data_IF_867154559859
#
_entry.id   IF_867154559859
#
_cell.length_a   1.000
_cell.length_b   1.000
_cell.length_c   1.000
_cell.angle_alpha   90.00
_cell.angle_beta   90.00
_cell.angle_gamma   90.00
#
_symmetry.space_group_name_H-M   'P 1'
#
loop_
_entity.id
_entity.type
_entity.pdbx_description
1 polymer ?
#
# COMPACT_ATOMS: atom_id res chain seq x y z
N UNK A 1 21.06 -0.40 -14.71
CA UNK A 1 19.60 -0.36 -14.01
C UNK A 1 19.93 -1.34 -12.55
N UNK A 2 20.32 -0.56 -11.24
CA UNK A 2 20.17 -1.21 -9.93
C UNK A 2 18.97 -1.39 -9.63
N UNK A 3 18.48 -2.67 -8.71
CA UNK A 3 16.81 -2.54 -8.14
C UNK A 3 17.83 -3.21 -6.45
N UNK A 4 16.56 -2.00 -6.08
CA UNK A 4 17.25 -1.35 -4.46
C UNK A 4 15.73 -2.43 -3.65
N UNK A 5 16.35 -3.50 -2.62
CA UNK A 5 15.64 -3.94 -1.82
C UNK A 5 15.66 -3.71 -0.01
N UNK A 6 14.72 -3.99 0.61
CA UNK A 6 14.86 -3.99 2.07
C UNK A 6 14.93 -5.62 2.41
N UNK A 7 15.37 -5.97 3.54
CA UNK A 7 15.36 -7.13 4.42
C UNK A 7 14.98 -6.56 5.87
N UNK A 8 14.71 -7.41 6.44
CA UNK A 8 14.74 -7.14 7.84
C UNK A 8 14.71 -8.49 8.79
N UNK A 9 15.52 -8.57 9.78
CA UNK A 9 15.13 -9.82 10.68
C UNK A 9 14.19 -10.05 11.54
N UNK A 10 14.12 -9.03 12.37
CA UNK A 10 13.29 -8.87 13.99
C UNK A 10 12.49 -7.59 13.83
N UNK A 11 11.27 -7.07 14.43
CA UNK A 11 10.44 -6.01 14.31
C UNK A 11 11.29 -5.32 15.86
N UNK A 12 12.44 -4.62 15.83
CA UNK A 12 13.16 -3.61 16.59
C UNK A 12 13.79 -3.01 16.05
N UNK A 13 14.18 -1.99 16.72
CA UNK A 13 15.70 -0.98 16.03
C UNK A 13 16.46 -1.76 15.38
N UNK A 14 17.24 -1.15 14.93
CA UNK A 14 18.97 -1.77 14.26
C UNK A 14 18.60 -2.87 13.40
N UNK A 15 17.60 -3.38 13.11
CA UNK A 15 17.43 -4.72 12.42
C UNK A 15 16.72 -4.60 10.91
N UNK A 16 16.94 -3.36 10.61
CA UNK A 16 16.63 -3.49 9.14
C UNK A 16 17.97 -2.77 7.79
N UNK A 17 18.10 -3.45 6.79
CA UNK A 17 18.61 -2.82 6.07
C UNK A 17 18.58 -2.95 4.29
N UNK A 18 18.48 -1.97 4.09
CA UNK A 18 18.52 -1.90 2.36
C UNK A 18 19.69 -2.61 1.93
N UNK A 19 19.40 -2.97 0.55
CA UNK A 19 20.61 -3.46 -0.40
C UNK A 19 20.51 -3.24 -2.17
N UNK A 20 21.35 -2.82 -2.55
CA UNK A 20 21.92 -3.00 -4.05
C UNK A 20 22.40 -4.19 -4.76
N UNK A 21 21.29 -4.62 -5.67
CA UNK A 21 21.93 -5.67 -6.89
C UNK A 21 22.20 -4.65 -8.09
N UNK A 22 22.86 -5.60 -9.03
CA UNK A 22 23.50 -5.35 -10.37
C UNK A 22 22.51 -6.11 -10.89
N UNK A 23 21.98 -7.15 -10.21
CA UNK A 23 21.37 -8.64 -11.13
C UNK A 23 19.97 -8.03 -10.88
N UNK A 24 19.14 -8.68 -11.97
CA UNK A 24 17.89 -8.71 -11.71
C UNK A 24 17.27 -10.17 -10.83
N UNK A 25 17.21 -10.08 -9.78
CA UNK A 25 16.84 -10.84 -8.43
C UNK A 25 15.22 -10.29 -8.86
N UNK A 26 14.70 -11.93 -8.71
CA UNK A 26 13.00 -11.68 -8.63
C UNK A 26 12.83 -12.05 -7.00
N UNK A 27 13.01 -11.46 -6.27
CA UNK A 27 12.83 -11.31 -4.73
C UNK A 27 11.34 -11.12 -4.52
N UNK A 28 9.78 -11.77 -3.90
CA UNK A 28 8.56 -11.43 -3.87
C UNK A 28 8.78 -10.84 -2.14
N UNK A 29 8.05 -10.35 -1.59
CA UNK A 29 7.93 -10.04 -0.26
C UNK A 29 7.71 -11.12 0.34
N UNK A 30 7.70 -11.53 1.53
CA UNK A 30 7.34 -12.82 2.46
C UNK A 30 8.90 -13.88 2.54
N UNK A 31 9.52 -13.24 1.22
CA UNK A 31 10.80 -14.47 0.85
C UNK A 31 12.04 -14.62 1.67
N UNK A 32 12.32 -15.78 2.25
CA UNK A 32 13.41 -15.66 2.99
C UNK A 32 14.57 -15.51 2.52
N UNK A 33 15.64 -15.00 2.24
CA UNK A 33 16.78 -15.14 1.51
C UNK A 33 17.77 -14.53 2.81
N UNK A 34 19.19 -15.08 2.01
CA UNK A 34 20.39 -14.90 2.50
C UNK A 34 21.18 -13.95 1.50
N UNK A 35 21.54 -12.15 1.94
CA UNK A 35 22.20 -11.25 1.41
C UNK A 35 23.74 -11.31 1.97
N UNK A 36 24.64 -10.83 0.64
CA UNK A 36 26.02 -10.95 1.07
C UNK A 36 26.47 -9.63 0.48
N UNK A 37 27.42 -8.48 0.98
CA UNK A 37 27.44 -7.47 0.76
C UNK A 37 28.45 -6.40 0.98
N UNK A 38 28.73 -5.78 0.55
CA UNK A 38 29.79 -4.62 1.44
C UNK A 38 28.61 -3.55 2.28
N UNK A 39 29.23 -3.30 3.33
CA UNK A 39 27.93 -2.37 3.78
C UNK A 39 29.26 -1.24 3.60
N UNK A 40 28.16 0.44 3.00
CA UNK A 40 28.58 1.74 3.25
C UNK A 40 27.41 2.60 3.29
N UNK A 41 27.79 3.39 4.10
CA UNK A 41 27.33 4.66 4.62
C UNK A 41 26.96 5.77 3.10
N UNK A 42 28.07 5.39 2.53
CA UNK A 42 28.29 6.53 1.79
C UNK A 42 28.81 5.99 0.39
N UNK A 43 28.16 5.84 -0.25
CA UNK A 43 28.88 5.10 -2.47
C UNK A 43 28.60 6.54 -2.72
N UNK A 44 29.67 6.92 -3.54
CA UNK A 44 30.73 7.98 -4.24
C UNK A 44 30.06 8.11 -5.72
N UNK A 45 29.46 6.64 -5.89
CA UNK A 45 28.88 6.47 -7.60
C UNK A 45 27.69 6.11 -7.35
N UNK A 46 27.22 6.71 -6.33
CA UNK A 46 25.30 6.43 -6.44
C UNK A 46 24.78 7.54 -6.43
N UNK A 47 23.56 7.88 -6.86
CA UNK A 47 23.06 9.04 -7.23
C UNK A 47 22.33 9.93 -5.73
N UNK A 48 22.53 11.10 -6.27
CA UNK A 48 22.08 11.97 -4.91
C UNK A 48 20.77 11.63 -4.59
N UNK A 49 19.86 10.63 -4.77
CA UNK A 49 18.43 9.93 -4.01
C UNK A 49 18.94 9.17 -2.76
N UNK A 50 19.87 8.36 -2.51
CA UNK A 50 20.24 7.65 -1.85
C UNK A 50 21.34 7.67 -0.80
N UNK A 51 22.27 9.17 -0.65
CA UNK A 51 23.33 9.47 -0.06
C UNK A 51 22.72 9.91 1.20
N UNK A 52 23.68 9.15 2.27
CA UNK A 52 23.56 9.02 3.65
C UNK A 52 22.30 7.77 4.11
N UNK A 53 22.23 6.52 3.16
CA UNK A 53 22.13 5.16 4.30
C UNK A 53 22.74 4.28 4.11
N UNK A 54 22.53 3.96 5.45
CA UNK A 54 23.40 2.55 5.28
C UNK A 54 22.74 1.50 4.63
N UNK A 55 23.59 1.15 3.99
CA UNK A 55 23.60 -0.11 3.02
C UNK A 55 24.28 -1.05 2.59
N UNK A 56 23.80 -2.06 1.67
CA UNK A 56 24.63 -3.49 0.98
C UNK A 56 25.04 -3.07 -0.26
N UNK A 57 26.30 -2.82 -1.01
CA UNK A 57 26.57 -2.25 -2.09
C UNK A 57 26.73 -3.93 -2.80
N UNK A 58 26.94 -4.68 -3.98
CA UNK A 58 27.44 -5.45 -4.86
C UNK A 58 26.73 -6.46 -3.74
N UNK A 59 25.60 -6.60 -3.79
CA UNK A 59 24.99 -7.36 -2.88
C UNK A 59 24.50 -8.77 -4.03
N UNK A 60 24.90 -9.83 -3.37
CA UNK A 60 24.87 -11.08 -3.51
C UNK A 60 23.35 -12.08 -2.83
N UNK A 61 22.73 -12.07 -3.81
CA UNK A 61 21.04 -12.64 -2.79
C UNK A 61 20.90 -14.34 -2.97
N UNK A 62 20.70 -15.14 -2.17
CA UNK A 62 19.96 -16.26 -2.55
C UNK A 62 19.04 -16.03 -1.83
N UNK A 63 17.49 -16.89 -2.67
CA UNK A 63 16.32 -16.74 -1.62
C UNK A 63 16.22 -18.61 -1.53
N UNK A 64 16.05 -18.47 0.05
CA UNK A 64 16.03 -19.82 0.86
C UNK A 64 14.66 -20.42 0.35
N UNK A 65 13.22 -19.46 0.35
CA UNK A 65 12.23 -20.17 0.48
C UNK A 65 10.78 -18.93 0.56
N UNK A 66 9.68 -19.41 1.04
CA UNK A 66 8.46 -18.73 1.29
C UNK A 66 8.80 -18.61 3.14
N UNK A 67 8.71 -17.57 3.60
CA UNK A 67 8.17 -17.35 4.96
C UNK A 67 7.58 -16.09 5.23
N UNK A 68 7.21 -15.19 6.94
CA UNK A 68 6.36 -14.53 7.04
C UNK A 68 7.04 -12.97 6.98
N UNK A 69 6.59 -12.40 6.58
CA UNK A 69 7.01 -10.99 6.71
C UNK A 69 7.13 -10.92 8.34
N UNK A 70 8.20 -10.07 8.34
CA UNK A 70 8.52 -9.10 9.78
C UNK A 70 7.17 -8.60 9.96
N UNK A 71 6.81 -8.71 11.49
CA UNK A 71 5.90 -7.68 12.09
C UNK A 71 6.09 -6.57 12.39
N UNK A 72 5.61 -5.20 11.42
CA UNK A 72 5.34 -3.89 12.34
C UNK A 72 6.18 -3.54 13.67
N UNK A 73 7.15 -2.94 13.63
CA UNK A 73 7.56 -2.09 14.71
C UNK A 73 6.68 -1.02 15.20
N UNK A 74 5.73 -0.88 16.38
CA UNK A 74 4.71 0.11 16.60
C UNK A 74 5.89 1.54 17.01
N UNK A 75 5.24 2.58 16.51
CA UNK A 75 6.33 3.85 16.69
C UNK A 75 5.19 4.89 16.60
N UNK A 76 5.73 5.82 17.27
CA UNK A 76 5.31 7.36 17.26
C UNK A 76 5.91 8.34 16.23
N UNK A 77 5.16 9.55 15.90
CA UNK A 77 5.65 10.42 14.77
C UNK A 77 7.36 11.06 15.70
N UNK A 78 6.70 11.53 16.78
CA UNK A 78 8.32 11.77 17.50
C UNK A 78 9.16 10.86 17.68
N UNK A 79 9.02 9.57 18.06
CA UNK A 79 10.64 8.87 17.47
C UNK A 79 11.21 8.51 16.11
N UNK A 80 10.11 8.69 15.18
CA UNK A 80 10.86 8.75 13.47
C UNK A 80 10.09 10.07 13.35
N UNK A 81 10.76 11.84 13.86
CA UNK A 81 10.95 12.65 13.11
C UNK A 81 12.48 12.98 13.54
N UNK A 82 12.67 14.21 12.78
CA UNK A 82 13.73 14.58 12.62
C UNK A 82 14.84 14.94 13.97
N UNK A 83 13.68 15.72 15.01
CA UNK A 83 14.36 15.73 16.54
C UNK A 83 14.31 14.51 16.88
N UNK A 84 14.27 13.35 16.66
CA UNK A 84 14.47 12.08 17.87
C UNK A 84 16.40 11.50 17.55
N UNK A 85 17.06 11.58 18.50
CA UNK A 85 17.98 11.13 18.61
C UNK A 85 18.79 10.04 18.29
N UNK A 86 17.59 8.82 17.82
CA UNK A 86 17.33 7.70 17.65
C UNK A 86 17.10 7.17 16.25
N UNK A 87 16.46 8.26 15.52
CA UNK A 87 15.99 7.94 14.32
C UNK A 87 16.22 7.36 13.38
N UNK A 88 18.58 7.33 13.19
CA UNK A 88 18.37 6.17 12.37
C UNK A 88 18.66 5.04 12.95
N UNK A 89 18.14 4.41 14.05
CA UNK A 89 17.87 3.27 14.31
C UNK A 89 16.77 2.40 13.59
N UNK A 90 15.73 3.37 13.09
CA UNK A 90 14.78 3.34 12.84
C UNK A 90 14.74 2.57 11.36
N UNK A 91 15.91 2.79 10.59
CA UNK A 91 16.10 2.67 9.21
C UNK A 91 16.16 1.53 8.59
N UNK A 92 15.56 1.07 7.59
CA UNK A 92 15.63 0.09 6.75
C UNK A 92 14.07 -1.00 7.67
N UNK A 93 13.64 -0.10 8.75
CA UNK A 93 12.96 -1.47 9.73
C UNK A 93 11.36 -1.05 9.11
N UNK A 94 10.58 -2.01 9.28
CA UNK A 94 9.01 -1.49 8.67
C UNK A 94 8.23 -1.44 9.89
N UNK A 95 7.66 0.25 9.86
CA UNK A 95 7.21 0.70 11.29
C UNK A 95 5.76 1.09 10.58
N UNK A 96 5.03 1.15 11.67
CA UNK A 96 3.42 1.42 12.14
C UNK A 96 3.23 2.58 12.93
N UNK A 97 2.80 3.66 12.34
CA UNK A 97 2.45 4.62 13.59
C UNK A 97 0.71 4.26 13.28
N UNK A 98 0.11 4.43 14.16
CA UNK A 98 -1.59 4.50 14.99
C UNK A 98 -2.00 5.53 15.38
N UNK A 99 -3.29 5.92 14.62
CA UNK A 99 -4.63 7.23 14.98
C UNK A 99 -3.50 8.19 14.50
N UNK A 100 -3.36 8.54 13.16
CA UNK A 100 -2.99 9.50 12.69
C UNK A 100 -3.69 10.40 11.78
N UNK A 101 -3.05 11.96 11.58
CA UNK A 101 -3.77 12.80 10.67
C UNK A 101 -2.82 13.31 10.22
N UNK A 102 -3.36 13.54 8.83
CA UNK A 102 -2.62 13.84 7.84
C UNK A 102 -2.72 15.90 7.61
N UNK A 103 -1.03 16.01 8.07
CA UNK A 103 -1.04 17.14 8.05
C UNK A 103 -0.81 18.21 6.77
N UNK A 104 -0.25 17.38 5.64
CA UNK A 104 -0.10 18.40 4.52
C UNK A 104 0.08 17.28 3.79
N UNK A 105 -0.31 17.85 2.27
CA UNK A 105 -0.78 16.71 1.20
C UNK A 105 0.10 17.96 0.19
N UNK A 106 1.35 17.91 -0.40
CA UNK A 106 2.33 17.69 -1.82
C UNK A 106 2.31 17.50 -2.70
N UNK A 107 3.35 17.62 -3.89
CA UNK A 107 3.15 17.33 -5.16
C UNK A 107 3.95 15.83 -5.20
N UNK A 108 4.66 15.52 -4.13
CA UNK A 108 5.71 14.35 -3.85
C UNK A 108 5.61 13.64 -2.86
N UNK A 109 5.08 13.92 -1.84
CA UNK A 109 5.27 14.08 -0.59
C UNK A 109 3.99 14.40 -0.11
N UNK A 110 3.76 13.47 1.25
CA UNK A 110 2.57 13.88 2.22
C UNK A 110 2.86 13.97 3.94
N UNK A 111 3.08 14.45 4.69
CA UNK A 111 2.73 14.72 6.30
C UNK A 111 1.60 13.66 7.05
N UNK A 112 2.25 13.41 8.28
CA UNK A 112 1.12 13.26 8.88
C UNK A 112 1.70 13.35 10.80
N UNK A 113 0.43 13.35 11.40
CA UNK A 113 1.24 13.79 12.98
C UNK A 113 0.08 12.83 13.74
N UNK A 114 0.55 12.78 14.64
CA UNK A 114 -0.07 11.97 16.23
C UNK A 114 -0.45 12.76 17.53
N UNK A 115 -0.89 12.43 18.17
CA UNK A 115 -1.24 12.74 19.76
C UNK A 115 0.62 13.50 20.37
N UNK A 116 1.42 13.03 19.68
CA UNK A 116 2.87 13.48 20.08
C UNK A 116 2.85 15.03 19.37
N UNK A 117 2.35 15.54 18.59
CA UNK A 117 2.45 16.80 17.87
C UNK A 117 3.44 16.74 16.95
N UNK A 118 4.58 16.20 16.79
CA UNK A 118 5.84 15.73 15.60
C UNK A 118 4.73 15.42 13.96
N UNK A 119 5.81 15.97 13.36
CA UNK A 119 5.51 15.35 11.75
C UNK A 119 6.32 14.02 11.43
N UNK A 120 5.80 13.32 10.70
CA UNK A 120 6.67 12.69 10.00
C UNK A 120 6.44 12.52 8.20
N UNK A 121 6.65 12.00 7.47
CA UNK A 121 6.70 12.31 5.86
C UNK A 121 6.37 11.29 5.61
N UNK A 122 5.68 10.92 4.41
CA UNK A 122 5.02 9.72 3.97
C UNK A 122 5.26 10.11 2.47
N UNK A 123 6.31 8.65 1.46
CA UNK A 123 6.63 8.60 0.75
C UNK A 123 6.12 7.64 -0.06
N UNK A 124 5.76 7.77 -1.44
CA UNK A 124 4.99 6.22 -2.39
C UNK A 124 6.29 5.84 -3.34
N UNK A 125 7.11 6.65 -3.74
CA UNK A 125 8.41 6.29 -4.92
C UNK A 125 8.35 4.66 -4.84
N UNK A 126 8.08 3.67 -3.64
CA UNK A 126 8.15 2.10 -3.74
C UNK A 126 7.07 1.85 -4.87
N UNK A 127 5.83 2.69 -4.67
CA UNK A 127 4.64 2.03 -5.14
C UNK A 127 4.20 2.46 -6.84
N UNK A 128 3.59 1.61 -7.29
CA UNK A 128 2.96 2.46 -8.62
C UNK A 128 1.53 2.85 -8.61
N UNK A 129 1.57 3.65 -7.28
CA UNK A 129 0.11 4.20 -6.84
C UNK A 129 -0.40 5.72 -7.88
N UNK A 130 0.79 6.48 -7.87
CA UNK A 130 0.53 7.32 -9.59
C UNK A 130 -0.50 6.50 -10.48
N UNK A 131 -0.48 5.59 -10.81
CA UNK A 131 -1.28 5.03 -11.85
C UNK A 131 -3.46 4.92 -10.82
N UNK A 132 -2.91 5.05 -9.60
CA UNK A 132 -4.02 5.29 -9.14
C UNK A 132 -4.67 6.27 -8.68
N UNK A 133 -4.42 7.50 -8.89
CA UNK A 133 -4.67 8.86 -8.19
C UNK A 133 -5.08 8.74 -7.20
N UNK A 134 -4.40 7.75 -6.23
CA UNK A 134 -5.04 8.00 -4.56
C UNK A 134 -4.13 9.13 -3.97
N UNK A 135 -3.23 9.51 -4.32
CA UNK A 135 -2.89 10.95 -3.74
C UNK A 135 -3.45 12.14 -4.00
N UNK A 136 -4.53 12.17 -4.60
CA UNK A 136 -5.35 12.79 -5.12
C UNK A 136 -6.93 12.80 -4.02
N UNK A 137 -6.56 11.91 -3.61
CA UNK A 137 -7.85 11.53 -2.40
C UNK A 137 -7.64 11.90 -1.09
N UNK A 138 -5.97 12.26 -0.56
CA UNK A 138 -5.98 12.62 0.67
C UNK A 138 -6.45 14.12 0.65
N UNK A 139 -6.43 13.99 1.92
CA UNK A 139 -7.22 15.60 2.39
C UNK A 139 -6.79 16.20 3.95
N UNK A 140 -5.84 17.24 3.73
CA UNK A 140 -5.76 17.65 5.43
C UNK A 140 -6.58 17.57 6.18
N UNK A 141 -6.05 17.42 7.54
CA UNK A 141 -6.89 16.87 8.74
C UNK A 141 -7.77 15.39 8.02
N UNK A 142 -7.48 14.93 7.48
CA UNK A 142 -8.16 13.43 7.71
C UNK A 142 -7.47 12.76 8.15
N UNK A 143 -8.72 12.00 9.44
CA UNK A 143 -7.62 11.00 10.13
C UNK A 143 -7.79 9.65 9.31
N UNK A 144 -6.52 9.47 9.99
CA UNK A 144 -6.43 7.99 9.35
C UNK A 144 -6.17 6.42 10.47
N UNK A 145 -6.57 5.48 10.52
CA UNK A 145 -6.03 4.43 11.68
C UNK A 145 -4.98 4.00 11.46
N UNK A 146 -4.32 3.66 10.78
CA UNK A 146 -2.89 4.11 10.33
C UNK A 146 -2.22 4.19 9.23
N UNK A 147 -0.94 4.48 9.75
CA UNK A 147 0.00 3.92 8.33
C UNK A 147 1.57 3.53 8.80
N UNK A 148 2.07 2.40 7.78
CA UNK A 148 2.61 1.69 7.75
C UNK A 148 3.54 1.99 6.66
N UNK A 149 4.70 1.07 7.01
CA UNK A 149 6.12 1.27 5.71
C UNK A 149 7.34 0.89 5.86
N UNK A 150 7.69 0.88 5.17
CA UNK A 150 9.47 1.01 5.49
C UNK A 150 9.82 2.40 5.71
N UNK A 151 10.66 2.39 6.86
CA UNK A 151 11.15 3.76 7.37
C UNK A 151 12.98 3.66 6.76
N UNK A 152 13.08 4.93 5.88
CA UNK A 152 14.03 5.14 5.12
C UNK A 152 14.50 6.60 4.64
N UNK A 153 16.04 6.85 4.81
CA UNK A 153 16.30 8.20 4.37
C UNK A 153 16.24 8.05 2.62
N UNK A 154 15.53 8.85 1.89
CA UNK A 154 15.62 9.13 0.68
C UNK A 154 15.47 10.58 0.39
N UNK A 155 16.38 11.34 -0.70
CA UNK A 155 16.24 13.12 -1.21
C UNK A 155 16.04 13.71 -0.02
N UNK A 156 16.95 13.88 1.11
CA UNK A 156 17.51 14.29 2.28
C UNK A 156 16.53 14.43 3.43
N UNK A 157 15.68 13.63 3.38
CA UNK A 157 14.74 12.86 4.50
C UNK A 157 14.55 11.68 4.95
N UNK A 158 14.37 11.74 6.04
CA UNK A 158 13.82 10.25 6.70
C UNK A 158 11.92 10.17 6.46
N UNK A 159 11.62 9.24 5.82
CA UNK A 159 9.98 9.14 5.45
C UNK A 159 9.55 7.58 5.61
N UNK A 160 8.53 7.38 5.44
CA UNK A 160 7.94 6.18 5.77
C UNK A 160 7.35 6.06 4.18
N UNK A 161 8.04 5.02 3.59
CA UNK A 161 7.70 4.28 2.13
C UNK A 161 7.04 3.79 2.41
N UNK A 162 6.05 3.76 1.57
CA UNK A 162 4.68 2.88 1.79
C UNK A 162 4.53 2.00 0.45
N UNK A 163 4.06 0.53 0.77
CA UNK A 163 4.60 -0.40 -0.31
C UNK A 163 3.39 -0.59 -0.96
N UNK A 164 1.87 -0.37 -0.31
CA UNK A 164 0.73 -0.25 -1.06
C UNK A 164 -0.48 0.16 -0.59
N UNK A 165 -1.58 0.02 -0.75
CA UNK A 165 -2.61 0.70 0.16
C UNK A 165 -3.12 0.09 0.99
N UNK A 166 -2.41 -1.06 1.37
CA UNK A 166 -2.69 -1.84 2.79
C UNK A 166 -1.72 -1.28 3.66
N UNK A 167 -1.34 -0.38 3.23
CA UNK A 167 -0.27 0.49 4.50
C UNK A 167 -0.63 1.42 5.00
N UNK A 168 -2.15 1.81 4.49
CA UNK A 168 -2.64 3.47 4.80
C UNK A 168 -4.24 2.56 5.34
N UNK A 169 -4.19 2.50 6.68
CA UNK A 169 -5.51 2.35 7.31
C UNK A 169 -6.44 3.61 7.44
N UNK A 170 -7.13 3.72 6.60
CA UNK A 170 -8.48 4.26 6.30
C UNK A 170 -9.28 4.27 7.38
N UNK A 171 -9.21 5.57 7.90
CA UNK A 171 -10.50 5.72 9.01
C UNK A 171 -11.90 5.84 8.12
N UNK A 172 -12.59 4.78 8.36
CA UNK A 172 -13.89 4.25 7.06
C UNK A 172 -14.86 4.93 8.37
N UNK A 173 -15.28 5.75 8.37
CA UNK A 173 -16.25 6.55 9.95
C UNK A 173 -17.18 5.04 9.71
N UNK A 174 -17.77 5.13 10.60
CA UNK A 174 -18.35 3.77 11.27
C UNK A 174 -18.05 2.17 11.11
N UNK A 175 -17.46 1.81 12.05
CA UNK A 175 -17.30 0.10 12.00
C UNK A 175 -17.42 -0.70 11.18
N UNK A 176 -16.46 -1.09 10.75
CA UNK A 176 -16.10 -3.04 10.12
C UNK A 176 -14.83 -2.74 10.70
N UNK A 177 -14.74 -3.61 11.60
CA UNK A 177 -13.35 -4.76 12.25
C UNK A 177 -12.85 -5.34 11.06
N UNK A 178 -12.75 -4.98 9.61
CA UNK A 178 -12.03 -5.71 8.50
C UNK A 178 -10.35 -5.46 8.72
N UNK A 179 -9.78 -5.82 9.32
CA UNK A 179 -8.35 -6.06 9.00
C UNK A 179 -8.47 -7.03 7.26
N UNK A 180 -7.95 -6.32 6.35
CA UNK A 180 -7.88 -6.63 4.92
C UNK A 180 -6.21 -7.07 4.88
N UNK A 181 -5.84 -8.38 5.37
CA UNK A 181 -4.83 -8.53 5.01
C UNK A 181 -4.30 -8.51 3.22
N UNK A 182 -3.75 -7.85 2.72
CA UNK A 182 -3.23 -7.56 1.57
C UNK A 182 -2.96 -8.77 0.68
N UNK A 183 -2.99 -9.73 1.09
CA UNK A 183 -2.27 -11.26 0.52
C UNK A 183 -3.53 -12.14 0.44
N UNK A 184 -4.65 -12.13 1.44
CA UNK A 184 -5.41 -12.55 1.80
C UNK A 184 -6.55 -12.39 0.44
N UNK A 185 -7.49 -13.05 -0.31
CA UNK A 185 -8.40 -12.51 -1.02
C UNK A 185 -9.44 -12.14 -0.25
N UNK A 186 -9.91 -11.09 -0.87
CA UNK A 186 -11.09 -10.11 -0.32
C UNK A 186 -11.57 -9.56 -0.87
N UNK A 187 -13.56 -8.85 -1.02
CA UNK A 187 -14.22 -8.27 -1.64
C UNK A 187 -14.15 -7.23 -0.29
N UNK A 188 -14.62 -5.92 -0.59
CA UNK A 188 -15.09 -4.30 0.36
C UNK A 188 -16.28 -4.05 0.10
N UNK A 189 -16.69 -3.72 1.07
CA UNK A 189 -17.81 -2.66 0.30
C UNK A 189 -17.31 -1.76 -0.27
N UNK A 190 -18.45 -1.38 -0.88
CA UNK A 190 -17.97 -0.15 -1.81
C UNK A 190 -18.49 1.04 -1.11
N UNK A 191 -17.42 2.24 -1.27
CA UNK A 191 -17.32 3.65 -0.94
C UNK A 191 -17.81 4.73 -1.47
N UNK A 192 -18.56 5.56 -1.60
CA UNK A 192 -19.80 5.94 -0.97
C UNK A 192 -20.65 4.77 -0.85
N UNK A 193 -21.69 4.03 0.12
CA UNK A 193 -22.83 3.24 -0.11
C UNK A 193 -23.84 4.03 0.81
N UNK A 194 -24.95 4.40 0.53
CA UNK A 194 -25.41 4.64 -0.83
C UNK A 194 -24.37 5.53 -1.34
N UNK A 195 -24.40 5.25 -2.74
CA UNK A 195 -23.60 6.28 -3.82
C UNK A 195 -24.46 7.17 -4.95
N UNK A 196 -23.64 8.42 -4.85
CA UNK A 196 -24.28 9.09 -6.73
C UNK A 196 -23.45 10.01 -7.40
N UNK A 197 -23.40 9.33 -8.44
CA UNK A 197 -23.12 8.41 -9.04
C UNK A 197 -22.12 7.63 -9.27
N UNK A 198 -21.26 8.04 -8.53
CA UNK A 198 -19.87 6.88 -8.94
C UNK A 198 -19.61 6.18 -7.44
N UNK A 199 -18.92 5.68 -7.63
CA UNK A 199 -18.59 4.73 -6.05
C UNK A 199 -17.14 3.80 -6.33
N UNK A 200 -16.26 3.63 -4.70
CA UNK A 200 -15.06 2.43 -5.31
C UNK A 200 -15.48 1.23 -5.12
N UNK A 201 -14.82 0.28 -5.98
CA UNK A 201 -15.57 -1.31 -5.15
C UNK A 201 -14.06 -1.56 -4.88
N UNK A 202 -13.23 -2.21 -3.96
CA UNK A 202 -12.30 -2.10 -3.57
C UNK A 202 -12.37 -4.32 -3.27
N UNK A 203 -11.02 -4.47 -3.21
CA UNK A 203 -10.56 -5.85 -3.09
C UNK A 203 -8.91 -6.21 -3.18
N UNK A 204 -8.54 -7.78 -2.54
CA UNK A 204 -7.55 -7.55 -2.49
C UNK A 204 -7.18 -9.14 -3.08
N UNK A 205 -6.20 -9.39 -3.95
CA UNK A 205 -6.13 -10.38 -4.35
C UNK A 205 -4.47 -11.35 -3.70
N UNK A 206 -4.52 -12.86 -3.22
CA UNK A 206 -3.15 -13.12 -2.46
C UNK A 206 -1.75 -13.44 -3.20
N UNK A 207 -2.52 -13.78 -5.14
CA UNK A 207 -1.70 -14.38 -5.88
C UNK A 207 -1.56 -13.30 -7.20
N UNK A 208 -0.46 -13.61 -8.05
CA UNK A 208 -0.82 -13.28 -9.25
C UNK A 208 -2.07 -13.86 -9.61
N UNK A 209 -3.42 -12.97 -10.60
CA UNK A 209 -4.80 -13.90 -10.91
C UNK A 209 -5.19 -13.08 -11.95
N UNK A 210 -5.96 -13.87 -12.90
CA UNK A 210 -7.34 -13.14 -13.76
C UNK A 210 -7.94 -12.78 -12.82
N UNK A 211 -8.46 -11.73 -12.82
CA UNK A 211 -8.94 -11.04 -11.97
C UNK A 211 -10.74 -10.77 -13.26
N UNK A 212 -11.88 -10.64 -12.86
CA UNK A 212 -13.05 -10.46 -13.25
C UNK A 212 -14.36 -10.35 -12.31
N UNK A 213 -14.63 -8.56 -12.47
CA UNK A 213 -15.43 -8.10 -11.50
C UNK A 213 -16.60 -7.47 -12.24
N UNK A 214 -18.10 -8.05 -12.18
CA UNK A 214 -18.83 -7.73 -12.94
C UNK A 214 -20.60 -6.68 -11.98
N UNK A 215 -20.89 -6.18 -12.25
CA UNK A 215 -22.42 -5.81 -11.97
C UNK A 215 -23.53 -6.18 -12.24
N UNK A 216 -24.27 -6.72 -11.05
CA UNK A 216 -25.86 -7.78 -11.77
C UNK A 216 -26.93 -6.52 -11.29
N UNK A 217 -27.80 -6.72 -11.64
CA UNK A 217 -29.51 -6.31 -10.99
C UNK A 217 -29.56 -6.81 -9.99
N UNK A 218 -31.15 -6.86 -9.13
CA UNK A 218 -31.64 -8.09 -8.15
C UNK A 218 -31.74 -8.84 -8.69
N UNK A 219 -31.82 -8.92 -10.48
CA UNK A 219 -32.65 -10.02 -11.15
C UNK A 219 -31.33 -11.18 -11.60
N UNK A 220 -30.41 -10.86 -11.11
CA UNK A 220 -29.25 -11.39 -11.66
C UNK A 220 -28.66 -11.42 -13.10
N UNK A 221 -29.64 -9.97 -13.78
CA UNK A 221 -28.30 -9.38 -15.49
C UNK A 221 -27.77 -8.85 -15.39
N UNK A 222 -26.51 -9.20 -16.08
CA UNK A 222 -25.58 -8.49 -15.92
C UNK A 222 -25.67 -7.03 -16.53
N UNK A 223 -25.03 -5.90 -16.21
CA UNK A 223 -25.35 -4.49 -15.95
C UNK A 223 -23.88 -3.58 -16.67
N UNK A 224 -22.78 -4.18 -15.71
CA UNK A 224 -21.93 -3.42 -16.17
C UNK A 224 -20.31 -4.63 -15.72
N UNK A 225 -19.29 -5.14 -16.85
CA UNK A 225 -17.89 -6.11 -16.82
C UNK A 225 -17.47 -4.73 -16.21
N UNK A 226 -16.68 -4.15 -14.92
CA UNK A 226 -15.28 -3.41 -14.84
C UNK A 226 -14.26 -4.21 -14.84
N UNK A 227 -14.05 -5.31 -14.96
CA UNK A 227 -12.86 -6.17 -15.34
C UNK A 227 -13.05 -7.53 -15.92
N UNK A 228 -12.58 -7.93 -17.20
CA UNK A 228 -12.73 -9.10 -17.96
C UNK A 228 -11.51 -9.88 -17.87
N UNK A 229 -11.02 -10.16 -17.37
CA UNK A 229 -10.13 -11.20 -17.11
C UNK A 229 -8.84 -10.81 -17.24
N UNK A 230 -8.61 -9.39 -16.64
CA UNK A 230 -7.34 -9.01 -17.05
C UNK A 230 -6.42 -9.50 -15.90
N UNK A 231 -4.89 -9.64 -16.03
CA UNK A 231 -3.99 -10.30 -14.87
C UNK A 231 -3.42 -9.17 -13.75
N UNK A 232 -3.73 -9.11 -12.64
CA UNK A 232 -3.66 -8.24 -11.21
C UNK A 232 -2.68 -8.91 -10.85
N UNK A 233 -1.44 -8.23 -10.15
CA UNK A 233 -0.18 -8.50 -8.89
C UNK A 233 -1.66 -8.92 -7.42
N UNK A 234 -0.41 -9.48 -6.98
CA UNK A 234 -1.17 -9.82 -5.68
C UNK A 234 -1.03 -8.46 -4.69
N UNK A 235 -2.23 -8.09 -3.87
CA UNK A 235 -2.13 -6.65 -3.23
C UNK A 235 -3.47 -5.99 -3.53
N UNK A 236 -3.67 -4.73 -2.90
CA UNK A 236 -4.71 -4.55 -2.98
C UNK A 236 -5.66 -3.22 -4.25
N UNK A 237 -6.79 -3.42 -4.73
CA UNK A 237 -7.11 -2.94 -5.90
C UNK A 237 -8.40 -2.33 -5.77
N UNK A 238 -8.47 -0.80 -6.34
CA UNK A 238 -9.55 -0.50 -6.23
C UNK A 238 -10.23 -0.04 -7.79
N UNK A 239 -11.09 -0.24 -7.94
CA UNK A 239 -12.07 0.16 -9.13
C UNK A 239 -13.56 1.16 -9.29
N UNK A 240 -13.41 1.88 -9.69
CA UNK A 240 -14.15 3.17 -10.16
C UNK A 240 -15.73 2.84 -11.29
N UNK A 241 -17.11 2.62 -10.34
CA UNK A 241 -18.14 2.35 -10.95
C UNK A 241 -19.25 3.42 -10.73
N UNK A 242 -19.78 4.48 -12.29
CA UNK A 242 -20.25 5.35 -12.45
C UNK A 242 -21.41 5.40 -12.74
N UNK A 243 -22.57 4.02 -12.40
CA UNK A 243 -24.07 4.10 -12.30
C UNK A 243 -24.50 3.62 -13.37
N UNK A 244 -23.35 3.14 -14.67
CA UNK A 244 -23.77 2.97 -16.28
C UNK A 244 -23.59 1.72 -16.91
N UNK A 245 -24.24 1.11 -17.57
CA UNK A 245 -24.32 -0.11 -18.40
C UNK A 245 -23.03 -0.23 -19.21
N UNK A 246 -23.06 -1.34 -19.75
CA UNK A 246 -21.93 -1.67 -20.71
C UNK A 246 -21.66 -0.61 -22.08
N UNK A 247 -22.87 0.07 -22.53
CA UNK A 247 -23.03 1.05 -23.10
C UNK A 247 -22.67 2.18 -23.07
N UNK A 248 -22.54 2.92 -21.58
CA UNK A 248 -22.29 3.78 -21.43
C UNK A 248 -24.11 4.33 -20.75
N UNK A 249 -24.96 4.10 -20.82
CA UNK A 249 -26.35 4.36 -20.16
C UNK A 249 -26.09 4.79 -18.93
N UNK A 250 -26.67 5.84 -18.42
CA UNK A 250 -26.59 5.45 -16.73
C UNK A 250 -28.22 4.25 -16.45
N UNK A 251 -27.41 3.59 -15.59
CA UNK A 251 -28.65 2.62 -15.13
C UNK A 251 -29.51 3.60 -13.88
N UNK A 252 -30.81 2.97 -13.60
CA UNK A 252 -31.65 3.65 -12.66
C UNK A 252 -31.30 3.49 -11.32
N UNK A 253 -31.88 4.45 -10.50
CA UNK A 253 -31.55 3.76 -9.16
C UNK A 253 -32.00 2.63 -8.47
N UNK A 254 -31.42 2.03 -7.38
CA UNK A 254 -31.88 0.94 -7.00
C UNK A 254 -30.51 -0.13 -6.15
N UNK A 255 -31.05 -1.24 -6.20
CA UNK A 255 -29.98 -2.39 -5.16
C UNK A 255 -29.01 -2.71 -6.55
N UNK A 256 -27.90 -3.26 -6.64
CA UNK A 256 -26.88 -3.85 -7.52
C UNK A 256 -26.48 -4.61 -6.69
N UNK A 257 -25.41 -5.42 -7.54
CA UNK A 257 -25.26 -6.86 -6.92
C UNK A 257 -23.47 -6.72 -7.88
N UNK A 258 -22.55 -6.66 -7.07
CA UNK A 258 -21.00 -6.78 -7.93
C UNK A 258 -20.28 -8.30 -7.11
N UNK A 259 -20.35 -8.85 -7.98
CA UNK A 259 -19.30 -10.24 -7.85
C UNK A 259 -17.98 -10.11 -8.22
N UNK A 260 -16.80 -10.75 -7.39
CA UNK A 260 -15.51 -10.63 -8.32
C UNK A 260 -15.21 -12.04 -8.02
N UNK A 261 -14.20 -12.81 -9.30
CA UNK A 261 -13.78 -13.88 -9.20
C UNK A 261 -12.19 -13.75 -9.73
N UNK A 262 -11.24 -14.26 -8.69
CA UNK A 262 -10.07 -14.27 -9.07
C UNK A 262 -9.42 -15.44 -8.67
N UNK A 263 -9.47 -16.93 -9.75
CA UNK A 263 -9.04 -17.59 -9.20
C UNK A 263 -10.06 -19.27 -9.34
N UNK A 264 -10.13 -19.15 -7.81
CA UNK A 264 -10.74 -20.03 -7.11
C UNK A 264 -12.13 -19.16 -5.98
N UNK A 265 -11.13 -17.95 -5.83
CA UNK A 265 -11.94 -16.97 -5.27
C UNK A 265 -13.27 -16.37 -5.78
N UNK A 266 -14.40 -16.35 -5.36
CA UNK A 266 -15.77 -15.67 -5.70
C UNK A 266 -16.00 -14.93 -4.41
N UNK A 267 -16.73 -13.74 -4.43
CA UNK A 267 -17.37 -13.28 -3.25
C UNK A 267 -17.93 -12.02 -4.62
N UNK A 268 -19.79 -11.52 -3.44
CA UNK A 268 -20.39 -10.92 -3.82
C UNK A 268 -20.58 -10.11 -3.06
N UNK A 269 -21.07 -9.03 -3.12
CA UNK A 269 -21.86 -8.14 -2.03
C UNK A 269 -22.71 -6.82 -3.16
N UNK A 270 -23.44 -6.00 -2.12
CA UNK A 270 -24.63 -5.12 -2.51
C UNK A 270 -23.96 -3.57 -2.21
N UNK A 271 -24.59 -2.94 -3.08
CA UNK A 271 -24.40 -1.56 -3.18
C UNK A 271 -25.44 -0.87 -4.10
N UNK A 272 -26.24 0.64 -3.10
CA UNK A 272 -27.60 1.39 -3.19
C UNK A 272 -26.77 2.75 -4.12
N UNK A 273 -27.30 2.73 -5.42
CA UNK A 273 -27.26 3.38 -6.17
C UNK A 273 -28.62 4.46 -5.66
N UNK A 274 -28.27 6.18 -5.28
CA UNK A 274 -29.48 6.96 -5.47
C UNK A 274 -29.03 8.20 -6.64
N UNK A 275 -30.17 8.61 -7.01
CA UNK A 275 -30.13 9.79 -8.15
C UNK A 275 -30.24 11.23 -6.93
#
# INVERSE_FOLDING_TARGET
SYSSYAFQNESSQWNGLVFDTEELVTITRGQEVTVTGLITDNDPDYDYKFSGNTRLINAEVTVLGQSTEPEFMNVSCEDVSVESEEIESYEGVLVKLNNVTISSVNEYDWAITDESGFETLIDDDMTNMEADNFLSTLVDGQELEYVSGLFNYSFGDYKIQIRDLADIGQSLGINDDVHVNPYAYSLLDNYPNPFNPETQIRFSIGNVEQVKLVIYDMMGRQINTLINGENFGSGYHVVNWRGVDNAGNKVPSGVYVYRIKAGDYIADKKMLLLK
#
